data_IF_951062288522
#
_entry.id   IF_951062288522
#
_cell.length_a   1.000
_cell.length_b   1.000
_cell.length_c   1.000
_cell.angle_alpha   90.00
_cell.angle_beta   90.00
_cell.angle_gamma   90.00
#
_symmetry.space_group_name_H-M   'P 1'
#
loop_
_entity.id
_entity.type
_entity.pdbx_description
1 polymer ?
#
# COMPACT_ATOMS: atom_id res chain seq x y z
N UNK A 1 5.01 3.48 -24.33
CA UNK A 1 5.42 3.20 -23.20
C UNK A 1 7.16 2.52 -22.85
N UNK A 2 7.95 2.73 -22.52
CA UNK A 2 9.50 2.19 -22.36
C UNK A 2 9.60 1.40 -21.70
N UNK A 3 9.62 0.49 -21.70
CA UNK A 3 9.53 -0.89 -20.31
C UNK A 3 10.75 -0.82 -19.71
N UNK A 4 11.25 -0.74 -18.82
CA UNK A 4 11.95 -0.48 -18.08
C UNK A 4 12.88 -1.49 -17.92
N UNK A 5 14.26 -1.76 -18.86
CA UNK A 5 15.00 -2.68 -18.35
C UNK A 5 15.39 -3.50 -17.01
N UNK A 6 14.70 -4.39 -16.68
CA UNK A 6 14.76 -5.54 -15.60
C UNK A 6 16.46 -5.32 -15.30
N UNK A 7 17.48 -4.95 -16.19
CA UNK A 7 19.01 -5.05 -15.59
C UNK A 7 19.47 -3.55 -15.24
N UNK A 8 18.73 -2.59 -15.31
CA UNK A 8 18.96 -1.32 -14.81
C UNK A 8 18.14 -1.56 -13.39
N UNK A 9 17.44 -2.03 -13.11
CA UNK A 9 16.02 -1.69 -12.13
C UNK A 9 17.15 -3.03 -10.39
N UNK A 10 17.94 -3.94 -11.50
CA UNK A 10 18.70 -4.70 -10.59
C UNK A 10 20.31 -3.64 -9.70
N UNK A 11 20.09 -2.83 -10.48
CA UNK A 11 21.37 -1.95 -9.77
C UNK A 11 20.65 -0.70 -8.98
N UNK A 12 19.40 -0.66 -8.98
CA UNK A 12 18.46 0.82 -7.84
C UNK A 12 18.24 0.36 -6.66
N UNK A 13 17.73 -0.81 -6.48
CA UNK A 13 17.71 -1.58 -5.21
C UNK A 13 17.12 -2.65 -5.10
N UNK A 14 18.90 -3.98 -4.73
CA UNK A 14 18.52 -5.49 -5.22
C UNK A 14 17.49 -5.59 -3.71
N UNK A 15 16.59 -5.80 -3.92
CA UNK A 15 15.51 -6.48 -2.87
C UNK A 15 16.27 -7.17 -1.94
N UNK A 16 17.14 -7.91 -1.90
CA UNK A 16 17.97 -8.63 -0.91
C UNK A 16 18.17 -7.21 0.37
N UNK A 17 17.56 -6.18 0.13
CA UNK A 17 17.99 -5.34 1.14
C UNK A 17 16.68 -4.37 1.19
N UNK A 18 15.77 -5.70 1.06
CA UNK A 18 14.39 -5.29 1.72
C UNK A 18 13.76 -4.76 3.51
N UNK A 19 14.79 -5.68 3.69
CA UNK A 19 14.52 -5.80 5.48
C UNK A 19 15.57 -5.03 5.85
N UNK A 20 16.84 -4.44 5.08
CA UNK A 20 17.76 -3.24 5.43
C UNK A 20 16.68 -1.90 5.49
N UNK A 21 16.33 -1.56 4.24
CA UNK A 21 15.12 -0.43 3.81
C UNK A 21 14.30 -0.35 4.83
N UNK A 22 13.60 -1.59 5.00
CA UNK A 22 12.31 -1.30 5.94
C UNK A 22 12.55 -0.83 7.77
N UNK A 23 13.72 -1.50 8.08
CA UNK A 23 14.57 -0.95 9.45
C UNK A 23 14.86 0.22 9.28
N UNK A 24 15.75 0.91 8.52
CA UNK A 24 16.26 2.02 7.80
C UNK A 24 14.87 2.94 8.05
N UNK A 25 14.10 3.17 7.28
CA UNK A 25 13.19 3.45 7.83
C UNK A 25 12.20 3.41 9.03
N UNK A 26 12.56 2.23 9.91
CA UNK A 26 11.99 2.54 11.10
C UNK A 26 12.78 3.29 12.20
N UNK A 27 14.33 3.41 12.31
CA UNK A 27 15.01 4.09 12.66
C UNK A 27 14.60 5.58 12.72
N UNK A 28 14.99 5.69 11.47
CA UNK A 28 14.85 7.00 10.84
C UNK A 28 13.18 8.14 11.25
N UNK A 29 11.88 7.15 11.55
CA UNK A 29 10.68 7.57 11.80
C UNK A 29 10.21 8.04 10.63
N UNK A 30 10.39 7.22 9.28
CA UNK A 30 10.54 7.81 7.92
C UNK A 30 9.07 6.91 7.69
N UNK A 31 8.17 6.81 8.36
CA UNK A 31 6.59 5.63 8.48
C UNK A 31 5.64 6.85 7.85
N UNK A 32 4.43 6.79 7.75
CA UNK A 32 3.61 7.21 7.92
C UNK A 32 2.55 5.52 7.43
N UNK A 33 1.39 6.21 8.28
CA UNK A 33 -0.04 5.09 7.87
C UNK A 33 -1.15 5.90 7.17
N UNK A 34 -1.35 5.00 6.50
CA UNK A 34 -2.67 5.29 5.97
C UNK A 34 -3.94 4.32 6.33
N UNK A 35 -5.25 4.69 7.00
CA UNK A 35 -6.31 3.68 7.31
C UNK A 35 -7.52 4.11 6.87
N UNK A 36 -8.71 3.44 6.89
CA UNK A 36 -10.23 3.82 6.77
C UNK A 36 -10.64 4.42 7.21
N UNK A 37 -10.20 3.88 8.97
CA UNK A 37 -10.10 4.46 9.87
C UNK A 37 -10.21 6.00 10.47
N UNK A 38 -10.52 7.07 10.77
CA UNK A 38 -9.60 7.90 11.46
C UNK A 38 -8.66 7.79 12.80
N UNK A 39 -8.77 6.61 12.88
CA UNK A 39 -8.10 6.21 14.56
C UNK A 39 -7.83 4.48 14.21
N UNK A 40 -6.58 4.39 15.21
CA UNK A 40 -6.20 2.57 15.26
C UNK A 40 -7.28 2.18 15.51
N UNK A 41 -7.35 0.78 14.91
CA UNK A 41 -8.28 -0.38 15.75
C UNK A 41 -7.76 -1.28 16.78
N UNK A 42 -7.99 -1.21 17.47
CA UNK A 42 -7.92 -2.17 18.57
C UNK A 42 -8.11 -3.65 18.30
N UNK A 43 -7.40 -4.25 19.01
CA UNK A 43 -7.82 -5.80 19.16
C UNK A 43 -8.82 -6.37 18.58
N UNK A 44 -9.92 -5.89 19.76
CA UNK A 44 -11.48 -6.29 19.76
C UNK A 44 -11.91 -5.61 18.74
N UNK A 45 -11.61 -4.79 18.16
CA UNK A 45 -12.32 -3.89 16.76
C UNK A 45 -11.61 -5.01 15.48
N UNK A 46 -10.50 -5.39 15.70
CA UNK A 46 -9.69 -5.99 14.52
C UNK A 46 -10.22 -7.59 14.56
N UNK A 47 -10.56 -7.84 16.31
CA UNK A 47 -11.61 -9.56 15.95
C UNK A 47 -13.29 -9.30 15.50
N UNK A 48 -13.38 -8.48 15.90
CA UNK A 48 -14.82 -7.83 15.25
C UNK A 48 -15.33 -7.48 14.31
N UNK A 49 -14.28 -6.56 13.65
CA UNK A 49 -13.87 -6.14 12.25
C UNK A 49 -13.02 -6.51 11.07
N UNK A 50 -12.20 -7.66 11.52
CA UNK A 50 -11.64 -8.42 10.62
C UNK A 50 -12.60 -9.30 9.71
N UNK A 51 -13.47 -8.54 9.12
CA UNK A 51 -13.49 -9.54 7.40
C UNK A 51 -14.29 -8.38 6.63
N UNK A 52 -13.15 -7.38 5.81
CA UNK A 52 -14.08 -7.62 4.54
C UNK A 52 -15.24 -8.74 3.92
N UNK A 53 -15.01 -9.57 4.67
CA UNK A 53 -15.66 -11.27 4.44
C UNK A 53 -17.41 -11.40 5.61
N UNK A 54 -16.90 -10.33 6.27
CA UNK A 54 -18.46 -10.59 7.30
C UNK A 54 -18.95 -9.33 6.61
N UNK A 55 -18.71 -8.44 5.60
CA UNK A 55 -19.37 -7.32 4.91
C UNK A 55 -20.06 -8.79 3.31
N UNK A 56 -20.37 -9.82 3.92
CA UNK A 56 -20.85 -10.67 2.90
C UNK A 56 -22.44 -11.04 3.52
N UNK A 57 -22.33 -10.63 4.87
CA UNK A 57 -23.73 -11.11 5.55
C UNK A 57 -25.05 -10.05 5.59
N UNK A 58 -25.96 -10.47 5.49
CA UNK A 58 -27.75 -10.33 4.55
C UNK A 58 -28.33 -8.83 5.81
N UNK A 59 -27.25 -8.42 6.89
CA UNK A 59 -27.58 -7.58 7.70
C UNK A 59 -26.67 -6.19 7.41
N UNK A 60 -25.64 -6.24 6.61
CA UNK A 60 -24.80 -5.51 6.81
C UNK A 60 -25.32 -3.95 6.19
N UNK A 61 -24.83 -2.94 6.79
CA UNK A 61 -24.85 -1.58 6.49
C UNK A 61 -24.28 -1.07 5.10
N UNK A 62 -25.50 -0.48 4.50
CA UNK A 62 -25.02 -0.16 3.10
C UNK A 62 -23.94 1.21 3.24
N UNK A 63 -24.24 2.03 4.02
CA UNK A 63 -24.12 3.23 3.94
C UNK A 63 -22.30 3.18 4.54
N UNK A 64 -21.84 2.00 4.99
CA UNK A 64 -20.32 1.78 5.39
C UNK A 64 -19.74 0.93 3.66
N UNK A 65 -20.39 -0.02 3.09
CA UNK A 65 -19.42 0.00 1.91
C UNK A 65 -19.58 0.85 1.41
N UNK A 66 -20.43 1.91 1.06
CA UNK A 66 -20.58 3.05 0.00
C UNK A 66 -19.26 3.73 0.73
N UNK A 67 -18.83 3.84 1.98
CA UNK A 67 -17.70 4.60 2.20
C UNK A 67 -16.41 3.79 1.77
N UNK A 68 -16.38 2.46 1.98
CA UNK A 68 -15.34 1.48 2.01
C UNK A 68 -14.94 1.98 0.45
N UNK A 69 -15.61 1.30 -0.18
CA UNK A 69 -15.47 1.54 -1.69
C UNK A 69 -15.09 2.86 -2.60
N UNK A 70 -15.42 3.88 -1.94
CA UNK A 70 -15.20 4.86 -1.90
C UNK A 70 -13.63 5.23 -1.76
N UNK A 71 -13.16 4.58 -0.34
CA UNK A 71 -11.87 4.54 0.12
C UNK A 71 -11.12 3.52 -0.85
N UNK A 72 -11.51 2.85 -1.23
CA UNK A 72 -10.44 1.80 -2.26
C UNK A 72 -10.48 2.36 -3.42
N UNK A 73 -11.15 3.29 -3.86
CA UNK A 73 -11.16 3.92 -5.23
C UNK A 73 -10.16 4.78 -4.73
N UNK A 74 -10.31 5.58 -3.68
CA UNK A 74 -8.74 6.72 -3.19
C UNK A 74 -7.51 6.15 -3.22
N UNK A 75 -7.59 5.04 -2.80
CA UNK A 75 -6.43 4.02 -2.88
C UNK A 75 -5.62 3.50 -4.23
N UNK A 76 -6.75 3.37 -5.15
CA UNK A 76 -6.37 2.91 -6.06
C UNK A 76 -6.40 3.81 -6.96
N UNK A 77 -6.85 5.42 -6.86
CA UNK A 77 -5.77 6.84 -7.63
C UNK A 77 -4.70 7.12 -7.16
N UNK A 78 -4.49 6.74 -6.06
CA UNK A 78 -2.93 7.13 -5.58
C UNK A 78 -1.92 6.67 -6.00
N UNK A 79 -2.13 4.84 -6.16
CA UNK A 79 -1.59 3.99 -7.30
C UNK A 79 -1.15 3.98 -8.65
N UNK A 80 -2.72 4.81 -9.13
CA UNK A 80 -2.38 4.91 -11.02
C UNK A 80 -1.47 6.24 -10.54
N UNK A 81 -1.34 7.19 -10.10
CA UNK A 81 -1.01 8.38 -10.21
C UNK A 81 0.55 7.83 -9.70
N UNK A 82 0.90 6.74 -9.14
CA UNK A 82 2.51 6.76 -8.93
C UNK A 82 2.81 5.87 -10.01
N UNK A 83 1.84 4.98 -10.45
CA UNK A 83 2.20 4.19 -12.10
C UNK A 83 1.97 5.12 -13.43
N UNK A 84 1.62 6.30 -13.34
CA UNK A 84 1.83 6.95 -14.91
C UNK A 84 2.59 7.42 -14.82
N UNK A 85 3.94 7.97 -13.65
CA UNK A 85 4.74 8.48 -13.38
C UNK A 85 6.03 7.76 -13.86
N UNK A 86 5.95 6.12 -14.48
CA UNK A 86 7.02 5.02 -14.77
C UNK A 86 7.47 4.94 -13.56
N UNK A 87 6.50 4.33 -11.87
CA UNK A 87 7.65 4.54 -10.73
C UNK A 87 7.38 3.32 -10.37
N UNK A 88 6.52 2.70 -10.90
CA UNK A 88 5.93 0.93 -9.88
C UNK A 88 7.01 -0.01 -10.69
N UNK A 89 7.43 -0.97 -9.29
CA UNK A 89 7.74 -2.02 -9.95
C UNK A 89 7.43 -3.24 -8.45
N UNK A 90 5.69 -3.60 -9.30
CA UNK A 90 5.65 -5.11 -9.33
C UNK A 90 5.17 -4.87 -8.15
N UNK A 91 4.67 -6.02 -7.72
CA UNK A 91 4.13 -6.86 -5.92
C UNK A 91 5.50 -7.73 -5.51
N UNK A 92 5.47 -7.82 -4.92
CA UNK A 92 7.00 -8.51 -3.95
C UNK A 92 6.20 -9.14 -2.58
N UNK A 93 6.48 -10.51 -1.80
CA UNK A 93 5.99 -10.84 -1.17
C UNK A 93 7.21 -10.09 0.29
N UNK A 94 6.16 -9.84 1.26
CA UNK A 94 7.09 -9.95 2.19
C UNK A 94 8.12 -10.75 2.59
N UNK A 95 9.43 -11.04 2.87
CA UNK A 95 10.59 -12.31 3.12
C UNK A 95 11.05 -13.02 1.51
N UNK A 96 10.52 -12.32 0.60
CA UNK A 96 10.87 -13.09 -0.81
C UNK A 96 12.54 -12.48 -0.78
N UNK A 97 13.07 -13.80 -0.85
CA UNK A 97 14.80 -13.72 -1.34
C UNK A 97 14.97 -13.79 -2.84
N UNK A 98 13.66 -13.37 -4.02
CA UNK A 98 13.74 -12.82 -5.24
C UNK A 98 14.15 -12.03 -5.43
N UNK A 99 14.69 -11.04 -6.20
CA UNK A 99 15.53 -10.11 -6.80
C UNK A 99 14.75 -9.43 -7.93
N UNK A 100 13.61 -10.39 -8.14
CA UNK A 100 12.55 -9.68 -8.93
C UNK A 100 10.82 -10.16 -8.61
N UNK A 101 10.29 -9.04 -8.88
CA UNK A 101 9.04 -8.96 -8.35
C UNK A 101 8.05 -10.17 -9.10
N UNK A 102 7.20 -10.46 -8.44
CA UNK A 102 6.43 -11.92 -8.49
C UNK A 102 5.79 -11.52 -10.10
N UNK A 103 4.97 -10.43 -10.07
CA UNK A 103 4.53 -10.10 -11.26
C UNK A 103 4.80 -8.48 -11.58
N UNK A 104 4.32 -7.89 -12.81
CA UNK A 104 4.96 -6.58 -12.98
C UNK A 104 3.77 -6.21 -14.03
N UNK A 105 2.93 -5.36 -13.18
CA UNK A 105 1.60 -4.20 -14.27
C UNK A 105 1.73 -3.62 -15.32
N UNK A 106 1.17 -4.23 -16.17
CA UNK A 106 0.90 -3.63 -17.51
C UNK A 106 0.12 -2.30 -18.15
N UNK A 107 -0.47 -2.08 -17.33
CA UNK A 107 -1.49 -1.20 -17.33
C UNK A 107 -2.12 -0.90 -16.15
N UNK A 108 -3.41 0.07 -16.20
CA UNK A 108 -4.11 0.66 -15.04
C UNK A 108 -4.85 -0.49 -14.42
N UNK A 109 -5.53 -0.95 -15.22
CA UNK A 109 -6.75 -1.64 -15.12
C UNK A 109 -6.13 -2.64 -14.26
N UNK A 110 -5.25 -3.86 -14.89
CA UNK A 110 -4.28 -4.84 -13.94
C UNK A 110 -3.88 -4.58 -12.74
N UNK A 111 -3.27 -3.00 -12.13
CA UNK A 111 -3.06 -2.28 -11.18
C UNK A 111 -4.33 -2.24 -10.30
N UNK A 112 -5.26 -1.48 -10.81
CA UNK A 112 -6.55 -1.39 -10.08
C UNK A 112 -7.11 -2.52 -9.76
N UNK A 113 -7.17 -3.76 -10.29
CA UNK A 113 -8.41 -4.96 -9.94
C UNK A 113 -7.58 -5.41 -9.15
N UNK A 114 -6.12 -5.63 -8.83
CA UNK A 114 -5.07 -6.29 -8.48
C UNK A 114 -5.31 -5.63 -6.81
N UNK A 115 -5.16 -4.28 -6.51
CA UNK A 115 -5.25 -3.40 -5.59
C UNK A 115 -6.83 -3.93 -4.93
N UNK A 116 -7.77 -3.61 -5.73
CA UNK A 116 -9.02 -4.16 -4.94
C UNK A 116 -9.00 -5.73 -4.41
N UNK A 117 -8.49 -6.26 -5.46
CA UNK A 117 -8.54 -8.06 -5.02
C UNK A 117 -7.93 -7.99 -3.13
N UNK A 118 -6.40 -7.56 -2.89
CA UNK A 118 -5.94 -7.92 -2.06
C UNK A 118 -6.32 -7.04 -0.84
N UNK A 119 -7.21 -5.60 -0.78
CA UNK A 119 -8.11 -5.06 -0.21
C UNK A 119 -9.13 -5.91 0.42
N UNK A 120 -9.66 -6.79 -0.83
CA UNK A 120 -11.15 -7.36 -0.31
C UNK A 120 -10.52 -8.38 0.43
N UNK A 121 -9.47 -9.51 0.05
CA UNK A 121 -8.79 -10.22 0.42
C UNK A 121 -8.18 -10.22 2.15
N UNK A 122 -8.28 -9.01 2.24
CA UNK A 122 -7.21 -8.59 3.72
C UNK A 122 -5.72 -9.48 3.30
N UNK A 123 -5.28 -9.95 2.33
CA UNK A 123 -4.15 -10.14 2.08
C UNK A 123 -3.06 -9.04 2.22
N UNK A 124 -1.89 -9.09 2.78
CA UNK A 124 -1.14 -8.54 2.84
C UNK A 124 -0.71 -7.67 1.12
N UNK A 125 -0.20 -6.72 1.03
CA UNK A 125 -0.01 -6.31 -0.21
C UNK A 125 1.21 -5.35 -0.25
N UNK A 126 2.44 -5.62 -1.11
CA UNK A 126 4.16 -4.82 -0.86
C UNK A 126 4.20 -4.55 -2.19
N UNK A 127 4.00 -3.08 -2.54
CA UNK A 127 4.13 -2.23 -3.67
C UNK A 127 5.42 -1.26 -3.44
N UNK A 128 6.29 -1.52 -4.42
CA UNK A 128 7.14 -0.83 -4.22
C UNK A 128 7.41 -0.20 -5.15
N UNK A 129 8.07 1.30 -5.25
CA UNK A 129 8.32 2.37 -6.13
C UNK A 129 9.01 3.12 -6.74
N UNK A 130 10.48 2.21 -6.96
CA UNK A 130 11.53 2.30 -7.47
C UNK A 130 12.40 3.41 -7.47
N UNK A 131 11.42 4.27 -8.18
CA UNK A 131 11.56 5.72 -8.79
C UNK A 131 11.32 7.04 -7.49
N UNK A 132 10.36 6.64 -6.66
CA UNK A 132 10.34 6.86 -5.44
C UNK A 132 10.84 7.06 -4.06
N UNK A 133 11.73 5.35 -4.28
CA UNK A 133 12.30 5.10 -2.79
C UNK A 133 11.05 4.83 -1.98
N UNK A 134 9.70 4.29 -2.33
CA UNK A 134 8.41 4.35 -1.40
C UNK A 134 7.86 3.11 -1.97
N UNK A 135 7.35 2.45 -0.58
CA UNK A 135 6.72 1.25 0.00
C UNK A 135 5.76 0.98 0.52
N UNK A 136 4.30 0.61 0.04
CA UNK A 136 3.53 0.52 0.67
C UNK A 136 2.91 -0.70 0.75
N UNK A 137 2.95 -1.50 2.47
CA UNK A 137 2.84 -2.05 2.53
C UNK A 137 1.39 -2.58 3.44
N UNK A 138 0.08 -3.00 2.39
CA UNK A 138 -1.16 -3.18 3.55
C UNK A 138 -1.16 -4.46 4.18
N UNK A 139 -1.31 -4.00 5.78
CA UNK A 139 -1.43 -4.94 6.93
C UNK A 139 -2.87 -5.48 6.55
N UNK A 140 -3.00 -6.26 7.17
CA UNK A 140 -4.47 -7.53 7.80
C UNK A 140 -5.80 -6.33 9.10
N UNK A 141 -5.17 -5.40 9.06
CA UNK A 141 -5.83 -4.55 10.45
C UNK A 141 -6.40 -3.77 9.08
N UNK A 142 -5.83 -3.59 7.60
CA UNK A 142 -6.75 -2.61 6.87
C UNK A 142 -5.59 -1.01 6.93
N UNK A 143 -4.64 -1.57 7.69
CA UNK A 143 -3.83 -0.18 7.72
C UNK A 143 -2.55 -0.10 6.47
N UNK A 144 -2.28 0.67 5.56
CA UNK A 144 -1.09 0.82 4.98
C UNK A 144 0.12 1.23 5.42
N UNK A 145 0.89 0.62 5.91
CA UNK A 145 2.15 1.27 6.02
C UNK A 145 3.32 1.87 5.05
N UNK A 146 3.43 3.12 4.62
CA UNK A 146 4.11 4.02 3.74
C UNK A 146 5.38 4.25 4.40
N UNK A 147 6.57 3.36 3.63
CA UNK A 147 7.90 3.78 3.77
C UNK A 147 8.31 4.51 2.98
N UNK A 148 9.26 5.39 3.27
CA UNK A 148 9.60 6.58 2.06
C UNK A 148 10.79 7.23 3.28
N UNK A 149 11.93 6.78 2.00
CA UNK A 149 13.80 7.43 2.69
C UNK A 149 13.70 8.61 2.59
N UNK A 150 13.17 9.56 1.72
CA UNK A 150 12.91 10.74 1.17
C UNK A 150 11.61 11.54 1.11
N UNK A 151 11.06 11.42 2.28
CA UNK A 151 9.59 12.21 2.38
C UNK A 151 9.04 13.14 1.28
N UNK A 152 8.55 12.00 -0.02
CA UNK A 152 8.13 13.43 -1.04
C UNK A 152 7.02 13.80 -0.37
N UNK A 153 7.20 15.26 0.15
CA UNK A 153 6.16 16.04 0.22
C UNK A 153 4.93 15.93 -0.79
N UNK A 154 4.94 15.93 -2.36
CA UNK A 154 4.05 15.46 -3.15
C UNK A 154 3.00 14.32 -2.69
N UNK A 155 3.69 13.25 -2.63
CA UNK A 155 3.25 11.57 -2.01
C UNK A 155 2.13 12.07 -1.02
N UNK A 156 2.71 12.57 0.22
CA UNK A 156 2.05 13.25 1.23
C UNK A 156 0.96 14.24 0.81
N UNK A 157 1.44 15.00 -0.08
CA UNK A 157 -0.01 16.17 -0.31
C UNK A 157 -0.99 15.57 -0.92
N UNK A 158 -0.74 14.37 -1.70
CA UNK A 158 -1.42 13.40 -2.94
C UNK A 158 -2.55 12.63 -1.76
N UNK A 159 -1.82 12.29 -0.78
CA UNK A 159 -2.64 11.07 0.68
C UNK A 159 -3.58 12.04 1.10
N UNK A 160 -3.12 13.25 1.04
CA UNK A 160 -4.08 14.23 2.26
C UNK A 160 -5.01 14.94 1.34
N UNK A 161 -4.37 14.92 -0.19
CA UNK A 161 -5.77 15.52 -0.84
C UNK A 161 -6.90 14.69 -1.30
N UNK A 162 -6.51 13.29 -1.57
CA UNK A 162 -7.30 12.55 -1.01
C UNK A 162 -8.25 11.62 -0.04
N UNK A 163 -8.29 13.08 0.66
CA UNK A 163 -8.64 12.49 1.90
C UNK A 163 -8.77 11.14 2.78
N UNK A 164 -8.04 10.83 2.59
CA UNK A 164 -7.17 9.41 3.38
C UNK A 164 -6.93 9.79 4.64
N UNK A 165 -6.82 9.14 5.75
CA UNK A 165 -6.83 9.31 6.82
C UNK A 165 -5.28 8.86 7.17
N UNK A 166 -4.31 9.69 7.79
CA UNK A 166 -3.19 9.63 7.77
C UNK A 166 -2.86 9.69 9.34
N UNK A 167 -2.43 8.46 9.86
CA UNK A 167 -1.63 8.27 11.09
C UNK A 167 -0.10 8.18 11.36
N UNK A 168 0.16 9.06 12.00
CA UNK A 168 1.42 9.19 12.30
C UNK A 168 2.28 8.54 13.34
N UNK A 169 1.61 7.79 14.10
CA UNK A 169 2.28 6.86 14.93
C UNK A 169 1.53 6.27 15.67
N UNK A 170 1.80 5.03 15.65
CA UNK A 170 1.00 3.61 16.70
C UNK A 170 1.77 4.09 18.26
N UNK A 171 1.11 5.18 19.28
CA UNK A 171 1.41 5.12 20.24
C UNK A 171 1.61 3.48 20.93
N UNK A 172 2.47 3.56 21.81
CA UNK A 172 2.98 2.56 22.55
C UNK A 172 1.93 1.65 23.12
#
# INVERSE_FOLDING_TARGET
MKLINCKDIEKKLPLSNFDDFVNENYENNNIVYISFFDRWLTRDDIEIKKTPTYYLDGHANKSFYDKYYEFEDKLVQLFIYLFKRNKMYGFLPINSRKRTPIFTFINEDDLSSTIKVFLRLERELCLYFLEEDVLFNLNEDLTIQVFNKNLNEEVIDLIISLDLHVLKNRAP
#
